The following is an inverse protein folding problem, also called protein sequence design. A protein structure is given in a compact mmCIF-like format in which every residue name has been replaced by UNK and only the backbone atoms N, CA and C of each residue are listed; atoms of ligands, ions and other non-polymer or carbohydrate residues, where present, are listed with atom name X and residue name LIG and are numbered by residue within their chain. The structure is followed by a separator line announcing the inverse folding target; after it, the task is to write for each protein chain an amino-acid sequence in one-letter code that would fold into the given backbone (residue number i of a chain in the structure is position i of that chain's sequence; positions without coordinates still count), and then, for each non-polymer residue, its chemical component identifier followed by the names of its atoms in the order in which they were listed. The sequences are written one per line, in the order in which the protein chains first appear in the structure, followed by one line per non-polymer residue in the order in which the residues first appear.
data_IF_428727313835
#
_entry.id   IF_428727313835
#
_cell.length_a   1.000
_cell.length_b   1.000
_cell.length_c   1.000
_cell.angle_alpha   90.00
_cell.angle_beta   90.00
_cell.angle_gamma   90.00
#
_symmetry.space_group_name_H-M   'P 1'
#
loop_
_entity.id
_entity.type
_entity.pdbx_description
1 polymer ?
#
# COMPACT_ATOMS: atom_id res chain seq x y z
N UNK A 1 -0.04 -84.18 46.83
CA UNK A 1 0.17 -82.71 45.15
C UNK A 1 0.18 -81.28 46.04
N UNK A 2 1.19 -80.38 46.09
CA UNK A 2 1.50 -79.53 47.06
C UNK A 2 1.55 -78.79 45.88
N UNK A 3 0.83 -77.48 45.70
CA UNK A 3 0.57 -76.50 44.79
C UNK A 3 1.28 -75.49 45.63
N UNK A 4 2.69 -74.71 45.15
CA UNK A 4 3.48 -73.94 45.51
C UNK A 4 2.89 -72.28 44.57
N UNK A 5 2.43 -71.32 45.68
CA UNK A 5 1.83 -70.32 45.17
C UNK A 5 3.20 -69.18 45.12
N UNK A 6 3.28 -68.98 43.57
CA UNK A 6 4.86 -67.82 43.42
C UNK A 6 3.96 -65.94 43.95
N UNK A 7 4.48 -65.73 45.08
CA UNK A 7 4.19 -64.14 44.87
C UNK A 7 5.29 -63.43 44.21
N UNK A 8 5.01 -62.89 43.08
CA UNK A 8 5.96 -61.42 42.73
C UNK A 8 4.87 -60.01 42.88
N UNK A 9 6.53 -59.37 43.71
CA UNK A 9 6.15 -58.19 44.28
C UNK A 9 5.53 -56.77 42.82
N UNK A 10 4.92 -56.44 42.74
CA UNK A 10 4.33 -55.31 41.69
C UNK A 10 5.46 -54.02 42.20
N UNK A 11 6.66 -53.48 41.51
CA UNK A 11 6.97 -52.66 41.74
C UNK A 11 6.49 -51.42 40.96
N UNK A 12 5.86 -50.65 41.69
CA UNK A 12 5.11 -49.13 40.94
C UNK A 12 6.48 -48.09 40.58
N UNK A 13 6.36 -48.24 39.26
CA UNK A 13 7.26 -47.06 38.82
C UNK A 13 6.30 -45.61 38.79
N UNK A 14 6.46 -44.71 39.73
CA UNK A 14 6.00 -43.74 39.68
C UNK A 14 7.13 -42.42 38.54
N UNK A 15 6.31 -42.81 37.72
CA UNK A 15 6.35 -41.84 36.69
C UNK A 15 6.05 -39.75 37.16
N UNK A 16 6.94 -39.23 37.30
CA UNK A 16 6.64 -38.02 37.86
C UNK A 16 6.26 -37.07 36.41
N UNK A 17 5.12 -36.66 35.85
CA UNK A 17 5.22 -36.10 34.96
C UNK A 17 5.03 -34.25 35.50
N UNK A 18 6.34 -34.28 35.06
CA UNK A 18 6.76 -32.57 34.74
C UNK A 18 6.00 -31.51 33.71
N UNK A 19 4.92 -31.21 34.25
CA UNK A 19 4.42 -30.37 33.63
C UNK A 19 5.34 -29.33 33.18
N UNK A 20 5.98 -28.79 32.16
CA UNK A 20 6.44 -27.52 31.41
C UNK A 20 4.99 -27.04 31.14
N UNK A 21 5.14 -26.57 32.29
CA UNK A 21 3.89 -25.25 31.48
C UNK A 21 4.75 -23.85 31.02
N UNK A 22 4.40 -23.63 29.79
CA UNK A 22 4.68 -22.56 28.52
C UNK A 22 4.28 -21.46 29.02
N UNK A 23 4.93 -20.85 30.08
CA UNK A 23 4.39 -19.16 29.87
C UNK A 23 4.69 -18.52 28.58
N UNK A 24 3.03 -18.40 28.33
CA UNK A 24 2.79 -17.60 27.53
C UNK A 24 3.35 -16.05 27.65
N UNK A 25 4.42 -15.70 27.43
CA UNK A 25 4.57 -14.07 27.63
C UNK A 25 3.54 -13.19 27.62
N UNK A 26 2.66 -12.37 27.85
CA UNK A 26 1.67 -11.63 27.44
C UNK A 26 2.62 -10.49 26.33
N UNK A 27 2.05 -10.57 25.24
CA UNK A 27 2.61 -9.27 24.30
C UNK A 27 1.77 -8.54 24.77
N UNK A 28 2.80 -7.39 25.58
CA UNK A 28 2.26 -6.11 25.98
C UNK A 28 1.85 -5.52 24.58
N UNK A 29 0.78 -4.97 24.45
CA UNK A 29 0.39 -4.13 24.03
C UNK A 29 1.03 -2.19 24.02
N UNK A 30 1.37 -1.83 23.12
CA UNK A 30 1.78 -0.75 23.29
C UNK A 30 0.86 0.26 24.28
N UNK A 31 1.33 1.01 25.47
CA UNK A 31 0.45 1.58 26.14
C UNK A 31 0.70 2.65 26.10
N UNK A 32 0.80 3.38 24.80
CA UNK A 32 1.23 4.66 24.17
C UNK A 32 0.00 5.03 23.62
N UNK A 33 0.20 6.06 22.81
CA UNK A 33 -1.30 6.47 21.45
C UNK A 33 -0.23 6.25 20.62
N UNK A 34 -0.63 5.70 19.41
CA UNK A 34 0.35 5.56 17.75
C UNK A 34 0.99 6.83 17.76
N UNK A 35 2.07 6.72 17.40
CA UNK A 35 2.86 7.68 17.11
C UNK A 35 2.26 8.87 15.74
N UNK A 36 2.58 10.11 16.00
CA UNK A 36 1.83 11.13 14.33
C UNK A 36 3.03 11.45 13.88
N UNK A 37 2.93 11.39 12.80
CA UNK A 37 3.43 12.52 11.79
C UNK A 37 3.55 14.06 11.66
N UNK A 38 4.54 14.67 11.83
CA UNK A 38 4.55 15.81 11.63
C UNK A 38 4.97 16.85 11.05
N UNK A 39 5.79 16.54 9.64
CA UNK A 39 5.81 16.93 8.90
C UNK A 39 5.61 15.88 7.33
N UNK A 40 4.50 15.78 6.82
CA UNK A 40 4.74 14.93 5.26
C UNK A 40 4.16 15.68 4.24
N UNK A 41 4.95 15.04 3.07
CA UNK A 41 4.59 15.96 1.72
C UNK A 41 4.54 14.63 0.81
N UNK A 42 4.07 14.15 0.17
CA UNK A 42 4.16 13.54 -1.11
C UNK A 42 3.68 14.25 -2.20
N UNK A 43 4.66 13.68 -3.57
CA UNK A 43 4.65 14.21 -4.64
C UNK A 43 4.49 13.35 -5.85
N UNK A 44 3.33 13.71 -6.86
CA UNK A 44 3.50 12.55 -7.22
C UNK A 44 3.91 12.70 -9.18
N UNK A 45 4.81 11.39 -9.45
CA UNK A 45 5.99 11.54 -10.23
C UNK A 45 5.15 10.52 -11.64
N UNK A 46 4.39 9.79 -11.29
CA UNK A 46 3.47 9.24 -12.58
C UNK A 46 2.06 8.96 -12.32
N UNK A 47 1.55 9.62 -13.31
CA UNK A 47 0.06 9.65 -13.23
C UNK A 47 -0.18 10.27 -14.51
N UNK A 48 -1.55 9.91 -15.10
CA UNK A 48 -2.13 10.36 -16.71
C UNK A 48 -1.92 11.75 -17.00
N UNK A 49 -1.90 12.85 -16.08
CA UNK A 49 -1.80 14.72 -16.45
C UNK A 49 -0.22 14.81 -16.36
N UNK A 50 0.06 16.00 -17.14
CA UNK A 50 1.21 16.33 -17.07
C UNK A 50 1.46 18.08 -17.67
N UNK A 51 1.47 18.88 -16.91
CA UNK A 51 2.17 20.00 -17.41
C UNK A 51 3.45 20.18 -18.21
N UNK A 52 4.17 20.05 -17.05
CA UNK A 52 5.81 19.38 -17.42
C UNK A 52 6.14 18.37 -17.06
N UNK A 53 6.76 17.18 -17.60
CA UNK A 53 7.28 16.08 -17.53
C UNK A 53 6.12 14.89 -18.65
N UNK A 54 6.17 13.61 -18.19
CA UNK A 54 5.60 12.66 -18.95
C UNK A 54 4.33 11.96 -18.09
N UNK A 55 3.53 12.00 -19.22
CA UNK A 55 2.34 11.86 -18.24
C UNK A 55 2.09 10.16 -18.82
N UNK A 56 1.35 9.32 -18.06
CA UNK A 56 1.20 7.65 -18.80
C UNK A 56 0.09 6.94 -17.70
N UNK A 57 -0.17 6.10 -17.96
CA UNK A 57 -1.15 5.13 -17.63
C UNK A 57 -0.52 4.51 -16.42
N UNK A 58 -0.09 4.90 -15.26
CA UNK A 58 0.61 4.42 -14.12
C UNK A 58 0.69 5.51 -13.09
N UNK A 59 1.00 4.43 -11.78
CA UNK A 59 1.62 5.86 -10.94
C UNK A 59 2.80 5.75 -9.63
N UNK A 60 3.08 6.69 -9.37
CA UNK A 60 4.67 6.59 -8.45
C UNK A 60 4.45 8.22 -7.64
N UNK A 61 4.94 7.81 -6.80
CA UNK A 61 4.83 9.10 -5.78
C UNK A 61 6.07 8.96 -4.82
N UNK A 62 6.78 9.99 -4.66
CA UNK A 62 7.63 10.49 -3.96
C UNK A 62 7.05 10.48 -2.16
N UNK A 63 7.27 10.45 -1.18
CA UNK A 63 6.91 10.74 -0.16
C UNK A 63 7.90 11.00 0.92
N UNK A 64 7.82 12.38 1.76
CA UNK A 64 8.53 12.74 2.27
C UNK A 64 8.39 12.91 4.08
N UNK A 65 8.61 12.33 4.82
CA UNK A 65 7.62 11.95 6.02
C UNK A 65 9.17 12.40 7.40
N UNK A 66 8.44 13.19 8.29
CA UNK A 66 9.39 13.21 9.70
C UNK A 66 11.18 12.88 8.98
N UNK A 67 11.77 13.24 7.78
CA UNK A 67 12.78 13.11 7.76
C UNK A 67 13.22 11.38 6.67
N UNK A 68 12.53 11.06 6.28
CA UNK A 68 12.09 9.82 5.80
C UNK A 68 11.59 9.61 4.39
N UNK A 69 12.69 9.10 3.49
CA UNK A 69 11.85 9.17 2.32
C UNK A 69 11.41 7.81 1.50
N UNK A 70 10.13 7.87 1.10
CA UNK A 70 10.05 6.56 0.16
C UNK A 70 9.37 6.82 -1.21
N UNK A 71 9.78 5.48 -2.34
CA UNK A 71 8.96 6.03 -3.22
C UNK A 71 8.16 4.66 -3.26
N UNK A 72 7.16 5.59 -3.08
CA UNK A 72 6.07 4.44 -3.63
C UNK A 72 5.32 4.37 -4.98
N UNK A 73 5.25 3.21 -5.09
CA UNK A 73 5.72 2.47 -6.48
C UNK A 73 6.16 3.26 -7.89
N UNK A 74 6.02 2.63 -8.92
CA UNK A 74 7.61 3.33 -10.02
C UNK A 74 7.00 3.45 -11.53
N UNK A 75 5.83 3.54 -11.37
CA UNK A 75 4.74 3.99 -12.70
C UNK A 75 5.08 2.52 -13.70
N UNK A 76 4.45 2.66 -15.25
CA UNK A 76 4.07 2.14 -16.11
C UNK A 76 5.32 1.75 -17.16
N UNK A 77 6.47 2.77 -17.48
CA UNK A 77 7.49 2.61 -18.02
C UNK A 77 8.81 2.80 -17.23
N UNK A 78 9.73 1.97 -18.17
CA UNK A 78 11.17 1.59 -17.30
C UNK A 78 11.61 3.24 -16.90
N UNK A 79 11.63 4.53 -17.64
CA UNK A 79 12.55 5.37 -17.53
C UNK A 79 11.45 6.96 -17.30
N UNK A 80 9.92 6.83 -17.22
CA UNK A 80 8.99 7.38 -17.32
C UNK A 80 8.93 8.52 -15.20
N UNK A 81 9.57 7.63 -14.38
CA UNK A 81 9.66 8.03 -13.02
C UNK A 81 10.71 8.54 -13.08
N UNK A 82 11.94 8.14 -13.33
CA UNK A 82 13.47 8.93 -13.69
C UNK A 82 13.17 10.08 -14.54
N UNK A 83 12.78 9.84 -15.76
CA UNK A 83 12.78 11.64 -16.04
C UNK A 83 11.54 12.57 -15.93
N UNK A 84 10.94 12.06 -15.25
CA UNK A 84 9.80 13.14 -14.08
C UNK A 84 10.56 13.32 -12.73
N UNK A 85 11.60 12.83 -12.11
CA UNK A 85 12.05 12.91 -10.79
C UNK A 85 13.22 14.11 -11.19
N UNK A 86 13.91 13.98 -12.52
CA UNK A 86 14.89 14.91 -13.05
C UNK A 86 14.43 16.26 -13.57
N UNK A 87 12.83 16.34 -14.31
CA UNK A 87 12.30 17.68 -14.61
C UNK A 87 11.96 18.73 -13.21
N UNK A 88 11.36 17.60 -12.43
CA UNK A 88 10.81 18.49 -11.10
C UNK A 88 12.03 18.58 -10.28
N UNK A 89 13.15 18.09 -10.27
CA UNK A 89 14.43 18.17 -9.67
C UNK A 89 14.54 17.51 -8.70
N UNK A 90 14.06 16.43 -8.75
CA UNK A 90 13.87 15.67 -7.32
C UNK A 90 15.27 14.48 -7.25
N UNK A 91 15.70 14.48 -5.84
CA UNK A 91 16.64 13.02 -6.30
C UNK A 91 16.29 12.29 -5.64
N UNK A 92 15.92 11.04 -5.76
CA UNK A 92 15.62 9.51 -5.82
C UNK A 92 16.82 8.96 -4.88
N UNK A 93 18.53 9.52 -5.10
CA UNK A 93 19.53 8.95 -4.47
C UNK A 93 19.73 8.07 -3.15
N UNK A 94 19.24 9.17 -2.75
CA UNK A 94 18.98 9.05 -1.09
C UNK A 94 17.90 8.18 -0.54
N UNK A 95 16.72 8.04 -1.21
CA UNK A 95 15.84 7.10 -1.14
C UNK A 95 16.16 5.36 -1.22
N UNK A 96 16.02 4.74 -0.02
CA UNK A 96 16.76 3.42 0.12
C UNK A 96 15.55 3.01 0.10
N UNK A 97 14.58 2.56 0.62
CA UNK A 97 12.97 2.46 0.52
C UNK A 97 11.47 2.14 -0.41
N UNK A 98 11.57 1.37 -1.38
CA UNK A 98 10.24 1.62 -2.27
C UNK A 98 9.22 0.35 -1.84
N UNK A 99 8.02 0.92 -1.52
CA UNK A 99 6.88 0.36 -1.54
C UNK A 99 6.25 0.39 -2.91
N UNK A 100 5.73 -0.99 -2.94
CA UNK A 100 5.41 -1.16 -4.21
C UNK A 100 3.57 -1.59 -3.47
N UNK A 101 2.51 -1.00 -3.99
CA UNK A 101 1.29 -1.25 -3.81
C UNK A 101 0.77 -2.78 -4.31
N UNK A 102 1.01 -3.41 -5.62
CA UNK A 102 0.55 -4.39 -5.85
C UNK A 102 1.56 -5.09 -6.67
N UNK A 103 0.86 -5.93 -7.87
CA UNK A 103 1.66 -6.46 -8.65
C UNK A 103 1.14 -5.70 -10.53
N UNK A 104 0.75 -5.18 -10.59
CA UNK A 104 0.41 -4.76 -11.71
C UNK A 104 1.15 -3.68 -12.91
N UNK A 105 1.69 -3.67 -13.70
CA UNK A 105 2.77 -3.40 -14.44
C UNK A 105 2.85 -1.65 -14.49
N UNK A 106 1.63 -0.89 -14.56
CA UNK A 106 1.99 0.03 -14.11
C UNK A 106 2.04 0.74 -12.68
N UNK A 107 2.15 -0.01 -12.17
CA UNK A 107 2.80 0.87 -10.87
C UNK A 107 4.43 0.19 -10.71
N UNK A 108 5.04 -1.37 -11.20
CA UNK A 108 6.04 -1.58 -11.18
C UNK A 108 7.30 -1.73 -12.28
N UNK A 109 7.07 -1.15 -13.34
CA UNK A 109 8.37 -1.00 -14.35
C UNK A 109 8.94 -0.29 -14.51
N UNK A 110 9.32 0.22 -13.48
CA UNK A 110 10.26 1.56 -13.50
C UNK A 110 11.43 1.22 -12.42
N UNK A 111 11.04 0.19 -11.01
CA UNK A 111 11.84 -0.86 -10.66
C UNK A 111 13.49 -0.96 -10.77
N UNK A 112 13.50 -2.00 -11.90
CA UNK A 112 14.78 -2.07 -12.11
C UNK A 112 15.48 -0.75 -12.66
N UNK A 113 14.77 -0.61 -13.73
CA UNK A 113 15.70 0.91 -14.36
C UNK A 113 16.14 1.72 -13.28
N UNK A 114 14.88 2.46 -11.81
CA UNK A 114 15.58 3.34 -11.16
C UNK A 114 16.46 2.68 -10.30
N UNK A 115 16.69 1.28 -9.78
CA UNK A 115 17.28 0.56 -8.75
C UNK A 115 18.65 0.53 -9.69
N UNK A 116 19.22 0.36 -10.65
CA UNK A 116 20.01 0.32 -11.66
C UNK A 116 20.62 1.68 -11.80
N UNK A 117 20.30 2.54 -12.05
CA UNK A 117 20.48 3.94 -12.73
C UNK A 117 21.54 4.39 -10.99
N UNK A 118 20.37 4.46 -9.63
CA UNK A 118 20.80 5.20 -8.62
C UNK A 118 22.05 4.24 -7.85
N UNK A 119 22.31 3.26 -8.03
CA UNK A 119 22.45 2.29 -7.90
C UNK A 119 24.21 2.45 -8.01
N UNK A 120 24.41 3.39 -9.33
CA UNK A 120 25.44 4.15 -9.42
C UNK A 120 26.70 4.81 -8.71
N UNK A 121 25.67 6.16 -8.11
CA UNK A 121 26.37 6.93 -7.09
C UNK A 121 25.92 6.35 -5.23
N UNK A 122 25.40 5.47 -5.45
CA UNK A 122 24.83 5.19 -4.22
C UNK A 122 24.00 4.15 -4.25
N UNK A 123 25.15 2.63 -3.95
CA UNK A 123 24.66 1.35 -3.90
C UNK A 123 23.58 0.94 -2.68
N UNK A 124 23.32 2.18 -1.93
CA UNK A 124 21.39 1.89 -1.10
C UNK A 124 20.86 2.32 -1.51
N UNK A 125 20.94 3.17 -2.50
CA UNK A 125 19.47 3.77 -3.33
C UNK A 125 18.37 2.60 -3.91
N UNK A 126 17.22 2.94 -3.13
CA UNK A 126 16.15 1.98 -3.82
C UNK A 126 16.42 0.59 -3.24
N UNK A 127 17.08 -0.05 -2.96
CA UNK A 127 17.84 -1.50 -2.44
C UNK A 127 16.49 -2.41 -1.77
N UNK A 128 15.74 -1.66 -0.89
CA UNK A 128 14.43 -2.18 -0.12
C UNK A 128 13.30 -2.28 -0.66
N UNK A 129 12.96 -3.38 -1.01
CA UNK A 129 11.27 -2.94 -1.32
C UNK A 129 10.49 -4.12 -0.90
N UNK A 130 9.18 -3.07 -0.22
CA UNK A 130 7.92 -3.62 0.90
C UNK A 130 7.32 -4.18 -0.14
N UNK A 131 6.53 -5.29 -0.28
CA UNK A 131 5.49 -5.69 -0.95
C UNK A 131 4.60 -6.75 0.09
N UNK A 132 3.11 -6.30 0.09
CA UNK A 132 2.13 -7.53 0.92
C UNK A 132 2.10 -8.90 -0.30
N UNK A 133 1.76 -9.99 0.79
CA UNK A 133 1.50 -11.25 0.74
C UNK A 133 1.00 -11.25 -0.42
N UNK A 134 1.08 -11.96 -1.64
CA UNK A 134 0.49 -12.43 -2.92
C UNK A 134 1.18 -11.85 -3.92
N UNK A 135 2.49 -10.70 -3.90
CA UNK A 135 2.52 -10.18 -4.98
C UNK A 135 3.45 -10.94 -5.97
N UNK A 136 3.86 -12.30 -5.55
CA UNK A 136 4.72 -13.08 -5.96
C UNK A 136 4.12 -14.66 -6.67
N UNK A 137 2.79 -14.51 -6.25
CA UNK A 137 1.95 -15.47 -6.39
C UNK A 137 1.48 -15.43 -8.56
N UNK A 138 1.33 -16.95 -8.77
CA UNK A 138 1.28 -17.25 -10.25
C UNK A 138 -0.13 -16.52 -10.58
N UNK A 139 0.01 -16.48 -11.81
CA UNK A 139 -1.97 -15.28 -11.97
C UNK A 139 -1.87 -16.38 -13.45
N UNK A 140 -3.32 -16.41 -13.96
CA UNK A 140 -3.24 -16.59 -15.28
C UNK A 140 -4.53 -15.84 -15.76
N UNK A 141 -4.74 -15.51 -17.21
CA UNK A 141 -5.81 -14.85 -17.73
C UNK A 141 -5.12 -13.24 -18.65
N UNK A 142 -5.50 -12.40 -18.23
CA UNK A 142 -5.31 -10.97 -19.01
C UNK A 142 -4.19 -10.30 -18.33
N UNK A 143 -3.96 -10.65 -17.33
CA UNK A 143 -2.72 -10.08 -16.86
C UNK A 143 -1.48 -11.25 -15.69
N UNK A 144 -0.42 -11.64 -16.80
CA UNK A 144 0.02 -12.21 -16.22
C UNK A 144 1.49 -11.76 -15.43
N UNK A 145 1.39 -12.08 -14.28
CA UNK A 145 2.10 -11.72 -12.66
C UNK A 145 3.91 -11.72 -13.74
N UNK A 146 4.12 -10.02 -13.94
CA UNK A 146 5.55 -9.59 -14.24
C UNK A 146 6.14 -9.96 -13.11
N UNK A 147 6.45 -9.64 -11.78
CA UNK A 147 7.03 -9.50 -10.38
C UNK A 147 8.15 -11.02 -10.42
N UNK A 148 7.32 -12.41 -10.82
CA UNK A 148 8.06 -13.82 -10.72
C UNK A 148 9.37 -13.22 -11.52
N UNK A 149 9.02 -12.36 -12.89
CA UNK A 149 11.17 -12.44 -13.64
C UNK A 149 11.40 -10.97 -12.92
N UNK A 150 10.78 -9.88 -12.64
CA UNK A 150 11.51 -9.09 -11.94
C UNK A 150 12.00 -8.95 -10.98
N UNK A 151 11.89 -9.67 -9.95
CA UNK A 151 12.63 -10.43 -8.71
C UNK A 151 13.91 -10.70 -9.17
N UNK A 152 13.94 -11.46 -9.95
CA UNK A 152 14.96 -12.13 -10.22
C UNK A 152 16.15 -11.10 -10.69
N UNK A 153 15.85 -10.13 -11.24
CA UNK A 153 16.61 -8.88 -12.31
C UNK A 153 16.95 -7.88 -11.12
N UNK A 154 15.89 -7.49 -9.91
CA UNK A 154 15.84 -6.74 -8.87
C UNK A 154 17.28 -7.57 -7.96
N UNK A 155 16.75 -8.79 -7.64
CA UNK A 155 17.62 -9.44 -6.75
C UNK A 155 19.46 -9.14 -7.39
N UNK A 156 19.65 -9.47 -8.70
CA UNK A 156 20.66 -9.34 -9.39
C UNK A 156 21.58 -8.18 -9.70
N UNK A 157 20.38 -6.95 -9.28
CA UNK A 157 21.09 -5.53 -8.87
C UNK A 157 21.31 -5.57 -7.73
N UNK A 158 21.54 -5.97 -6.78
CA UNK A 158 21.63 -6.14 -5.05
C UNK A 158 20.69 -5.45 -4.73
N UNK A 159 19.58 -5.40 -5.51
CA UNK A 159 17.94 -5.27 -4.41
C UNK A 159 17.50 -6.17 -3.67
N UNK A 160 16.53 -6.29 -2.13
CA UNK A 160 16.03 -7.14 -1.89
C UNK A 160 14.20 -6.93 -1.27
N UNK A 161 13.72 -7.93 -1.77
CA UNK A 161 12.29 -7.42 -1.10
C UNK A 161 12.08 -8.19 0.19
N UNK A 162 11.22 -7.72 0.80
CA UNK A 162 10.23 -7.30 2.15
C UNK A 162 9.40 -7.77 2.29
N UNK A 163 8.27 -8.53 2.52
CA UNK A 163 7.63 -8.84 2.09
C UNK A 163 6.37 -9.15 3.70
N UNK A 164 5.59 -8.18 3.44
CA UNK A 164 4.99 -7.87 4.82
C UNK A 164 3.11 -8.70 4.71
N UNK A 165 2.67 -9.31 5.51
CA UNK A 165 1.39 -10.38 5.94
C UNK A 165 0.10 -9.20 6.45
N UNK A 166 0.50 -8.20 7.28
CA UNK A 166 -0.54 -7.72 8.22
C UNK A 166 -0.17 -6.32 7.91
N UNK A 167 -1.01 -5.55 8.60
CA UNK A 167 -0.70 -3.84 8.87
C UNK A 167 0.40 -3.75 9.94
N UNK A 168 1.12 -3.16 10.10
CA UNK A 168 2.56 -2.61 10.55
C UNK A 168 2.95 -1.41 10.40
N UNK A 169 3.72 -0.70 11.86
CA UNK A 169 4.23 0.84 11.36
C UNK A 169 5.25 0.28 11.17
N UNK A 170 6.15 1.12 10.08
CA UNK A 170 6.82 1.29 8.96
C UNK A 170 8.20 2.07 9.24
N UNK A 171 7.36 3.27 9.69
CA UNK A 171 8.26 4.58 10.28
C UNK A 171 7.59 4.84 11.65
N UNK A 172 7.74 6.04 12.54
CA UNK A 172 6.99 6.61 13.88
C UNK A 172 5.29 7.21 13.00
N UNK A 173 4.64 6.69 13.26
CA UNK A 173 3.06 7.18 12.21
C UNK A 173 2.93 6.91 10.93
N UNK A 174 4.16 6.32 10.33
CA UNK A 174 3.81 5.66 8.57
C UNK A 174 3.22 4.56 8.89
N UNK A 175 2.34 3.94 8.47
CA UNK A 175 1.93 2.53 8.34
C UNK A 175 1.71 2.26 6.97
N UNK A 176 2.10 0.39 6.50
CA UNK A 176 1.76 -0.35 5.78
C UNK A 176 0.45 -0.75 5.98
N UNK A 177 -0.30 -1.01 5.32
CA UNK A 177 -1.76 -1.72 5.57
C UNK A 177 -1.51 -3.14 5.11
N UNK A 178 -0.27 -3.82 4.67
CA UNK A 178 -0.48 -5.46 4.06
C UNK A 178 -1.66 -5.66 3.43
N UNK A 179 -2.27 -7.08 3.58
CA UNK A 179 -3.11 -7.15 3.03
C UNK A 179 -4.84 -6.34 3.67
N UNK A 180 -5.66 -5.81 2.54
CA UNK A 180 -7.01 -5.31 3.17
C UNK A 180 -7.78 -5.94 3.40
N UNK A 181 -8.68 -6.28 4.48
CA UNK A 181 -9.66 -7.61 4.58
C UNK A 181 -10.84 -6.11 3.69
N UNK A 182 -11.79 -7.72 2.84
CA UNK A 182 -12.68 -6.90 2.53
C UNK A 182 -13.94 -6.92 2.95
N UNK A 183 -14.20 -5.98 3.58
CA UNK A 183 -15.71 -6.11 4.34
C UNK A 183 -16.80 -5.33 3.62
N UNK A 184 -16.82 -4.59 3.03
CA UNK A 184 -17.50 -3.65 1.39
C UNK A 184 -17.43 -4.50 0.17
N UNK A 185 -18.67 -4.31 -0.27
CA UNK A 185 -18.43 -4.81 -1.75
C UNK A 185 -17.76 -3.98 -2.92
N UNK A 186 -16.97 -3.65 -2.45
CA UNK A 186 -15.73 -2.58 -3.40
C UNK A 186 -15.40 -4.04 -4.07
N UNK A 187 -15.69 -4.30 -5.65
CA UNK A 187 -14.95 -5.32 -6.73
C UNK A 187 -14.78 -4.41 -7.51
N UNK A 188 -12.96 -3.85 -7.19
CA UNK A 188 -12.22 -2.85 -8.11
C UNK A 188 -11.04 -3.74 -8.63
N UNK A 189 -11.46 -4.45 -9.02
CA UNK A 189 -10.10 -5.55 -10.33
C UNK A 189 -10.95 -6.41 -11.37
N UNK A 190 -9.90 -6.70 -12.16
CA UNK A 190 -10.58 -6.56 -13.40
C UNK A 190 -11.31 -8.78 -13.33
N UNK A 191 -12.33 -8.92 -14.01
CA UNK A 191 -12.93 -10.12 -14.21
C UNK A 191 -11.79 -10.64 -15.23
N UNK A 192 -12.01 -12.26 -15.13
CA UNK A 192 -11.43 -13.16 -15.85
C UNK A 192 -9.62 -13.37 -15.87
N UNK A 193 -9.14 -12.73 -14.63
CA UNK A 193 -7.83 -13.09 -14.49
C UNK A 193 -7.88 -13.98 -12.77
N UNK A 194 -7.04 -15.14 -13.09
CA UNK A 194 -6.98 -16.02 -11.44
C UNK A 194 -5.80 -16.04 -11.12
N UNK A 195 -5.67 -16.47 -9.70
CA UNK A 195 -4.43 -16.39 -8.73
C UNK A 195 -4.41 -17.60 -8.52
N UNK A 196 -3.18 -18.41 -7.94
CA UNK A 196 -2.96 -19.98 -7.38
C UNK A 196 -2.48 -19.26 -6.35
N UNK A 197 -3.43 -19.39 -5.06
CA UNK A 197 -3.15 -19.33 -3.57
C UNK A 197 -1.98 -20.86 -3.00
N UNK A 198 -1.80 -21.78 -3.75
CA UNK A 198 -1.26 -23.00 -3.20
C UNK A 198 -2.54 -24.00 -2.89
N UNK A 199 -3.63 -23.40 -2.69
CA UNK A 199 -4.85 -24.14 -2.55
C UNK A 199 -5.86 -24.55 -3.91
N UNK A 200 -5.00 -23.84 -4.73
CA UNK A 200 -5.87 -24.24 -6.37
C UNK A 200 -5.97 -22.65 -6.48
N UNK A 201 -6.72 -22.44 -7.66
CA UNK A 201 -7.06 -21.01 -8.69
C UNK A 201 -8.09 -20.72 -8.25
N UNK A 202 -8.14 -19.62 -7.90
CA UNK A 202 -9.42 -18.52 -7.55
C UNK A 202 -9.53 -17.46 -8.44
N UNK A 203 -10.61 -16.97 -8.34
CA UNK A 203 -10.67 -15.62 -8.88
C UNK A 203 -9.32 -14.78 -8.08
N UNK A 204 -9.31 -13.42 -9.07
CA UNK A 204 -7.57 -12.82 -8.74
C UNK A 204 -8.70 -11.55 -7.94
N UNK A 205 -8.46 -11.37 -6.97
CA UNK A 205 -8.92 -9.82 -6.39
C UNK A 205 -8.33 -9.13 -6.08
N UNK A 206 -7.00 -9.53 -6.24
CA UNK A 206 -5.20 -9.24 -6.37
C UNK A 206 -5.06 -8.66 -4.59
N UNK A 207 -4.67 -9.85 -4.15
CA UNK A 207 -4.37 -10.00 -2.61
C UNK A 207 -3.55 -9.23 -1.77
N UNK A 208 -2.75 -8.62 -3.05
CA UNK A 208 -1.10 -8.22 -2.40
C UNK A 208 -1.33 -6.53 -2.61
N UNK A 209 -2.74 -6.59 -2.61
CA UNK A 209 -3.11 -4.42 -2.81
C UNK A 209 -2.97 -4.24 -1.45
N UNK A 210 -1.81 -3.02 -1.17
CA UNK A 210 -1.86 -2.20 -0.01
C UNK A 210 -1.25 -1.21 -0.22
N UNK A 211 -1.55 -0.03 0.86
CA UNK A 211 -1.56 1.53 0.94
C UNK A 211 -0.49 1.77 2.38
N UNK A 212 0.31 3.09 2.07
CA UNK A 212 0.71 3.73 3.55
C UNK A 212 -0.56 4.60 3.56
N UNK A 213 -0.23 4.82 5.14
CA UNK A 213 -1.19 5.58 6.02
C UNK A 213 -0.53 6.61 6.67
N UNK A 214 -0.35 7.43 7.34
CA UNK A 214 0.12 8.14 7.70
C UNK A 214 -1.13 8.72 8.96
N UNK A 215 -0.85 8.53 10.18
CA UNK A 215 -1.52 9.17 11.32
C UNK A 215 -0.63 10.81 11.60
N UNK A 216 -1.85 11.47 11.45
CA UNK A 216 -1.31 12.76 11.85
C UNK A 216 -2.20 13.55 12.88
N UNK A 217 -1.71 14.82 13.45
CA UNK A 217 -2.71 15.24 14.30
C UNK A 217 -4.04 16.11 13.77
N UNK A 218 -3.81 16.18 12.30
CA UNK A 218 -5.04 16.53 11.57
C UNK A 218 -6.24 15.37 11.21
N UNK A 219 -5.74 13.87 11.20
CA UNK A 219 -6.58 12.83 10.88
C UNK A 219 -5.22 11.80 10.25
N UNK A 220 -6.34 11.06 10.03
CA UNK A 220 -5.20 9.91 8.70
C UNK A 220 -5.26 10.48 7.10
N UNK A 221 -3.98 10.09 6.91
CA UNK A 221 -3.51 10.41 5.30
C UNK A 221 -3.53 9.55 4.53
N UNK A 222 -4.48 8.82 3.85
CA UNK A 222 -3.95 7.49 2.86
C UNK A 222 -3.53 7.99 1.69
N UNK A 223 -2.11 7.08 1.12
CA UNK A 223 -1.84 7.23 0.47
C UNK A 223 -1.99 5.58 -0.76
N UNK A 224 -3.05 5.77 -2.26
CA UNK A 224 -3.26 4.31 -2.43
C UNK A 224 -2.31 4.13 -3.55
N UNK A 225 -1.97 3.26 -4.43
CA UNK A 225 -1.67 3.03 -6.02
C UNK A 225 -3.10 2.94 -6.61
N UNK A 226 -3.84 1.62 -6.63
CA UNK A 226 -4.95 1.54 -7.32
C UNK A 226 -5.99 0.97 -6.33
N UNK A 227 -5.54 0.66 -5.63
CA UNK A 227 -6.91 0.67 -4.30
C UNK A 227 -8.11 -0.64 -4.56
N UNK A 228 -7.37 -1.65 -5.72
CA UNK A 228 -8.27 -2.83 -5.51
C UNK A 228 -9.10 -3.61 -4.49
N UNK A 229 -8.39 -3.58 -3.14
CA UNK A 229 -9.24 -3.87 -1.80
C UNK A 229 -10.23 -2.57 -1.70
N UNK A 230 -10.12 -1.81 -2.53
CA UNK A 230 -11.57 -0.68 -2.13
C UNK A 230 -10.80 0.51 -1.13
N UNK A 231 -11.31 1.12 -1.62
CA UNK A 231 -10.72 2.75 -0.49
C UNK A 231 -11.55 2.80 0.78
N UNK A 232 -13.15 2.56 0.18
CA UNK A 232 -13.41 2.49 1.66
C UNK A 232 -13.13 1.09 2.88
N UNK A 233 -12.75 0.00 2.38
CA UNK A 233 -12.23 -1.46 3.35
C UNK A 233 -10.68 -0.61 3.50
N UNK A 234 -10.11 -0.40 2.76
CA UNK A 234 -8.49 0.60 3.35
C UNK A 234 -9.03 1.40 4.07
N UNK A 235 -9.88 2.21 4.06
CA UNK A 235 -10.07 3.35 4.95
C UNK A 235 -10.50 2.58 6.52
N UNK A 236 -11.84 2.13 6.42
CA UNK A 236 -11.97 1.43 7.72
C UNK A 236 -11.10 0.46 8.38
N UNK A 237 -10.26 -0.59 7.47
CA UNK A 237 -9.61 -0.88 7.77
C UNK A 237 -7.92 -0.12 8.70
N UNK A 238 -7.52 0.80 7.78
CA UNK A 238 -6.95 1.58 8.98
C UNK A 238 -7.22 2.54 9.88
N UNK A 239 -8.55 2.39 10.35
CA UNK A 239 -9.44 2.86 11.47
C UNK A 239 -9.24 2.32 12.34
N UNK A 240 -9.20 1.16 11.89
CA UNK A 240 -9.99 0.15 12.93
C UNK A 240 -7.85 -0.52 13.52
N UNK A 241 -6.82 -0.53 13.20
CA UNK A 241 -5.78 -0.77 13.86
C UNK A 241 -5.36 0.38 14.45
N UNK A 242 -5.16 2.08 13.76
CA UNK A 242 -4.66 2.85 13.82
C UNK A 242 -5.70 3.41 15.21
N UNK A 243 -6.82 4.35 14.55
CA UNK A 243 -7.91 5.14 15.92
C UNK A 243 -8.75 5.63 14.92
N UNK A 244 -9.97 5.57 15.12
CA UNK A 244 -10.96 6.39 14.65
C UNK A 244 -11.05 7.90 14.40
N UNK A 245 -10.14 8.15 13.64
CA UNK A 245 -9.80 9.74 13.45
C UNK A 245 -10.72 10.05 12.08
N UNK A 246 -10.75 11.08 11.69
CA UNK A 246 -11.14 11.87 10.43
C UNK A 246 -10.00 11.20 9.22
N UNK A 247 -10.40 11.33 8.62
CA UNK A 247 -9.33 11.43 7.34
C UNK A 247 -9.13 12.71 6.77
N UNK A 248 -7.80 13.17 6.47
CA UNK A 248 -7.52 14.51 6.24
C UNK A 248 -7.19 14.35 4.80
N UNK A 249 -6.60 13.46 4.39
CA UNK A 249 -6.80 13.12 2.92
C UNK A 249 -6.02 11.95 2.30
N UNK A 250 -7.34 12.18 1.02
CA UNK A 250 -6.97 10.17 0.39
C UNK A 250 -6.24 10.90 -1.00
N UNK A 251 -5.05 9.90 -1.13
CA UNK A 251 -4.49 10.24 -2.88
C UNK A 251 -4.02 9.33 -3.31
N UNK A 252 -4.16 9.63 -4.54
CA UNK A 252 -3.61 8.32 -5.57
C UNK A 252 -4.82 7.59 -5.86
N UNK A 253 -4.79 6.13 -6.33
CA UNK A 253 -5.69 5.52 -7.13
C UNK A 253 -6.23 5.08 -6.74
N UNK A 254 -8.05 4.87 -7.29
CA UNK A 254 -8.88 4.40 -6.44
C UNK A 254 -9.64 3.53 -6.69
N UNK A 255 -9.19 3.22 -8.46
CA UNK A 255 -10.12 2.42 -9.27
C UNK A 255 -11.73 2.78 -9.97
N UNK A 256 -12.18 4.13 -9.64
CA UNK A 256 -13.23 4.34 -9.99
C UNK A 256 -13.00 4.87 -11.16
N UNK A 257 -12.65 4.71 -12.27
CA UNK A 257 -12.91 5.22 -13.66
C UNK A 257 -13.64 4.79 -14.46
N UNK A 258 -14.10 3.44 -13.91
CA UNK A 258 -15.28 3.25 -14.55
C UNK A 258 -16.11 2.71 -13.75
N UNK A 259 -16.29 3.71 -12.29
CA UNK A 259 -17.61 3.20 -11.32
C UNK A 259 -18.72 3.70 -12.11
N UNK A 260 -19.90 3.62 -11.28
CA UNK A 260 -21.15 3.97 -11.33
C UNK A 260 -21.57 4.84 -10.71
N UNK A 261 -22.47 6.06 -11.22
CA UNK A 261 -23.17 7.29 -10.11
C UNK A 261 -23.28 6.23 -8.68
N UNK A 262 -24.18 5.60 -9.05
CA UNK A 262 -24.98 4.38 -7.81
C UNK A 262 -23.21 4.31 -6.96
N UNK A 263 -22.24 3.77 -7.50
CA UNK A 263 -21.31 3.63 -6.69
C UNK A 263 -20.33 4.49 -6.18
N UNK A 264 -20.15 5.87 -7.33
CA UNK A 264 -19.68 7.23 -6.81
C UNK A 264 -20.61 7.78 -5.20
N UNK A 265 -21.86 7.62 -5.74
CA UNK A 265 -22.48 8.30 -4.26
C UNK A 265 -22.38 7.66 -3.22
N UNK A 266 -22.29 6.14 -3.21
CA UNK A 266 -22.17 5.37 -2.00
C UNK A 266 -20.85 5.26 -1.26
N UNK A 267 -19.74 5.84 -2.70
CA UNK A 267 -18.25 5.78 -1.66
C UNK A 267 -17.94 7.01 -1.16
N UNK A 268 -18.50 8.57 -1.87
CA UNK A 268 -19.12 9.62 -1.05
C UNK A 268 -19.74 9.82 0.06
N UNK A 269 -20.48 8.85 0.11
CA UNK A 269 -21.47 8.84 1.90
C UNK A 269 -20.49 8.15 2.51
N UNK A 270 -19.81 7.36 2.60
CA UNK A 270 -18.93 6.54 3.18
C UNK A 270 -17.53 7.65 3.48
N UNK A 271 -16.98 8.22 2.78
CA UNK A 271 -16.37 9.21 2.78
C UNK A 271 -16.40 10.72 3.44
N UNK A 272 -17.89 10.93 3.73
CA UNK A 272 -18.44 11.76 4.49
C UNK A 272 -18.89 10.90 5.86
N UNK A 273 -18.73 9.76 6.14
CA UNK A 273 -18.99 9.57 7.47
C UNK A 273 -17.15 9.32 7.91
N UNK A 274 -16.63 9.34 7.06
CA UNK A 274 -15.31 9.07 7.71
C UNK A 274 -14.83 10.87 7.45
N UNK A 275 -15.31 11.57 7.11
CA UNK A 275 -15.20 13.00 7.35
C UNK A 275 -13.60 13.47 6.42
N UNK A 276 -13.82 12.94 5.38
CA UNK A 276 -13.09 13.50 4.56
C UNK A 276 -12.57 14.58 4.31
N UNK A 277 -11.27 15.42 4.60
CA UNK A 277 -11.48 16.50 4.29
C UNK A 277 -10.90 16.98 2.48
N UNK A 278 -10.26 16.03 2.44
CA UNK A 278 -9.15 16.32 0.66
C UNK A 278 -9.14 15.07 -0.07
N UNK A 279 -9.23 14.70 -1.19
CA UNK A 279 -8.42 14.03 -2.48
C UNK A 279 -8.01 14.42 -3.60
N UNK A 280 -6.72 13.89 -3.50
CA UNK A 280 -6.30 14.30 -4.85
C UNK A 280 -5.91 12.46 -5.56
N UNK A 281 -7.15 12.65 -6.28
CA UNK A 281 -7.22 11.58 -7.21
C UNK A 281 -6.54 11.60 -8.28
N UNK A 282 -5.65 10.77 -8.53
CA UNK A 282 -5.08 10.69 -10.12
C UNK A 282 -5.17 9.01 -10.44
N UNK A 283 -4.13 9.25 -11.62
CA UNK A 283 -4.28 7.32 -12.24
C UNK A 283 -5.34 6.78 -12.28
N UNK A 284 -6.13 5.48 -11.78
CA UNK A 284 -6.92 5.06 -11.63
C UNK A 284 -8.25 5.60 -11.35
N UNK A 285 -8.30 7.13 -10.26
CA UNK A 285 -9.82 6.86 -10.11
C UNK A 285 -10.10 7.51 -10.88
N UNK A 286 -9.57 8.32 -12.32
CA UNK A 286 -10.37 8.63 -13.24
C UNK A 286 -10.63 10.57 -13.10
N UNK A 287 -10.55 11.13 -14.39
CA UNK A 287 -10.78 12.55 -14.06
C UNK A 287 -12.48 12.70 -13.70
N UNK A 288 -13.59 12.24 -14.71
CA UNK A 288 -14.50 12.30 -13.97
C UNK A 288 -15.07 11.45 -12.79
N UNK A 289 -14.40 11.08 -11.97
CA UNK A 289 -14.85 9.89 -10.90
C UNK A 289 -14.51 11.44 -9.49
N UNK A 290 -13.63 11.90 -10.12
CA UNK A 290 -12.89 13.24 -9.07
C UNK A 290 -14.28 14.25 -9.30
N UNK A 291 -14.29 14.62 -10.03
CA UNK A 291 -15.21 16.24 -10.22
C UNK A 291 -16.31 15.64 -9.78
N UNK A 292 -16.87 14.18 -9.50
CA UNK A 292 -18.09 13.54 -9.32
C UNK A 292 -18.37 13.18 -7.74
N UNK A 293 -16.90 13.16 -6.94
CA UNK A 293 -16.90 13.03 -5.64
C UNK A 293 -16.70 14.66 -5.04
N UNK A 294 -16.61 15.25 -5.97
CA UNK A 294 -16.19 16.66 -5.13
C UNK A 294 -17.23 17.27 -4.88
N UNK A 295 -18.11 16.83 -6.06
CA UNK A 295 -19.52 17.23 -5.91
C UNK A 295 -20.00 16.71 -4.23
N UNK A 296 -20.45 15.44 -4.85
CA UNK A 296 -20.79 14.64 -3.94
C UNK A 296 -20.77 14.83 -2.63
N UNK A 297 -19.77 15.19 -1.92
CA UNK A 297 -18.99 15.56 -1.04
C UNK A 297 -18.89 16.95 -0.63
N UNK A 298 -19.13 17.91 -1.57
CA UNK A 298 -19.23 19.20 -0.98
C UNK A 298 -18.04 19.71 -0.96
N UNK A 299 -17.13 18.90 -1.60
CA UNK A 299 -15.23 19.51 -1.45
C UNK A 299 -15.09 20.92 -2.48
N UNK A 300 -14.25 21.70 -2.23
CA UNK A 300 -13.83 23.04 -3.23
C UNK A 300 -12.72 22.30 -4.53
N UNK A 301 -12.82 23.27 -4.97
CA UNK A 301 -11.14 22.83 -6.29
C UNK A 301 -9.81 22.88 -5.51
N UNK A 302 -9.62 23.69 -4.23
CA UNK A 302 -8.86 23.26 -3.36
C UNK A 302 -8.46 22.77 -2.64
N UNK A 303 -9.95 21.56 -2.10
CA UNK A 303 -9.93 20.66 -1.37
C UNK A 303 -9.93 19.17 -2.45
N UNK A 304 -10.58 19.24 -3.94
CA UNK A 304 -10.56 18.12 -4.59
C UNK A 304 -10.19 18.31 -5.83
N UNK A 305 -9.15 17.39 -6.13
CA UNK A 305 -8.45 17.64 -7.20
C UNK A 305 -7.90 16.36 -7.85
N UNK A 306 -7.61 16.66 -9.46
CA UNK A 306 -7.31 15.73 -10.14
C UNK A 306 -5.53 15.91 -10.19
N UNK A 307 -5.03 14.79 -10.02
CA UNK A 307 -3.10 14.46 -9.41
C UNK A 307 -2.68 14.78 -10.96
N UNK A 308 -1.63 15.51 -10.91
CA UNK A 308 -0.90 15.35 -12.14
C UNK A 308 0.31 15.24 -11.98
N UNK A 309 1.44 15.20 -12.66
CA UNK A 309 2.78 14.99 -12.59
C UNK A 309 3.04 16.76 -11.39
N UNK A 310 4.04 16.46 -11.08
CA UNK A 310 4.29 17.22 -9.74
C UNK A 310 3.19 17.61 -8.90
N UNK A 311 2.22 17.05 -8.90
CA UNK A 311 1.15 17.64 -7.79
C UNK A 311 1.87 17.26 -6.54
N UNK A 312 1.50 17.59 -5.68
CA UNK A 312 2.32 17.80 -4.28
C UNK A 312 0.82 17.89 -3.19
N UNK A 313 0.70 16.87 -2.44
CA UNK A 313 -0.32 17.28 -0.78
C UNK A 313 1.42 17.49 0.08
N UNK A 314 0.51 18.48 0.85
CA UNK A 314 1.71 18.94 2.13
C UNK A 314 0.96 19.34 3.05
N UNK A 315 0.96 18.37 4.28
CA UNK A 315 0.22 18.41 5.72
C UNK A 315 0.18 20.10 6.59
N UNK A 316 1.06 21.19 5.78
CA UNK A 316 0.65 22.26 6.41
C UNK A 316 -0.15 23.06 5.36
N UNK A 317 0.22 23.04 4.32
CA UNK A 317 -0.13 24.19 2.87
C UNK A 317 -1.14 23.15 1.95
N UNK A 318 -1.60 22.15 2.23
CA UNK A 318 -2.90 21.40 1.69
C UNK A 318 -2.06 20.73 0.07
N UNK A 319 -3.36 21.09 -0.79
CA UNK A 319 -3.12 20.43 -2.32
C UNK A 319 -2.63 21.64 -2.80
N UNK A 320 -1.57 21.52 -3.61
CA UNK A 320 -1.10 22.06 -5.09
C UNK A 320 -1.10 20.76 -6.35
N UNK A 321 -1.61 21.45 -7.44
CA UNK A 321 -1.60 20.30 -8.51
C UNK A 321 -1.10 21.41 -10.11
N UNK A 322 -0.97 20.75 -10.85
CA UNK A 322 -0.71 21.65 -12.40
C UNK A 322 -2.21 22.09 -12.80
N UNK A 323 -1.55 23.31 -13.64
CA UNK A 323 -2.68 23.92 -14.25
C UNK A 323 -3.54 23.75 -14.84
N UNK A 324 -3.47 22.40 -15.31
CA UNK A 324 -4.51 21.50 -16.60
C UNK A 324 -4.97 20.98 -15.64
N UNK A 325 -5.35 20.83 -14.02
CA UNK A 325 -6.15 20.22 -13.40
C UNK A 325 -6.19 21.10 -12.12
N UNK A 326 -6.10 22.25 -12.26
CA UNK A 326 -6.80 23.62 -11.71
C UNK A 326 -8.67 23.86 -11.94
#
# INVERSE_FOLDING_TARGET
MKIRLLIIPFLALLLALSHCRAQSAPSSAPTGAPAEVHSLKITILSTMLADEGIGEWGFAALVESDGHKILFDTGARPNTVLENARELKLDLGDVQDVILSHFHDDHTFGLVTLRREFAKSNPAALSRVHVARGIFLERRGHNPNPMIAMKKEFESAGGVFVVHDKAQEFFPGVWLTGHVPRVYPEKNYPAGTEVNTGNGWVEDNVPDDQSLVFNTPRGLVLLSGCGHSGIINTLQYARGFLRPAPVDAAIGGFHLFAATDQQLAWTAGKLKEYQTARILGAHCTGIESVYRLRELLGLSRQTCLVGTIGAVYDLNSGIKTGKIAQ
#
